data_IF_805819203267
#
_entry.id   IF_805819203267
#
_cell.length_a   1.000
_cell.length_b   1.000
_cell.length_c   1.000
_cell.angle_alpha   90.00
_cell.angle_beta   90.00
_cell.angle_gamma   90.00
#
_symmetry.space_group_name_H-M   'P 1'
#
loop_
_entity.id
_entity.type
_entity.pdbx_description
1 polymer ?
#
# COMPACT_ATOMS: atom_id res chain seq x y z
N UNK A 1 -2.40 17.17 -0.54
CA UNK A 1 -3.83 16.20 -0.92
C UNK A 1 -3.69 15.64 0.09
N UNK A 2 -2.82 14.48 0.18
CA UNK A 2 -3.00 13.28 1.41
C UNK A 2 -3.02 13.52 2.56
N UNK A 3 -1.83 14.63 3.05
CA UNK A 3 -2.72 15.39 4.20
C UNK A 3 -3.97 15.36 4.82
N UNK A 4 -4.81 16.13 3.98
CA UNK A 4 -6.12 16.46 4.04
C UNK A 4 -6.84 15.05 4.05
N UNK A 5 -6.73 14.25 3.08
CA UNK A 5 -7.26 12.44 2.97
C UNK A 5 -7.56 11.86 4.64
N UNK A 6 -6.04 11.94 4.53
CA UNK A 6 -5.96 11.70 6.10
C UNK A 6 -6.87 11.86 7.58
N UNK A 7 -6.38 13.65 7.37
CA UNK A 7 -7.41 14.46 8.42
C UNK A 7 -8.80 13.65 8.40
N UNK A 8 -9.11 14.09 7.08
CA UNK A 8 -10.36 13.50 6.72
C UNK A 8 -11.17 11.97 7.67
N UNK A 9 -10.28 11.22 7.28
CA UNK A 9 -10.25 9.93 7.39
C UNK A 9 -10.42 9.65 8.95
N UNK A 10 -9.23 10.23 9.65
CA UNK A 10 -9.57 10.26 11.26
C UNK A 10 -10.45 11.24 11.74
N UNK A 11 -11.32 11.92 11.01
CA UNK A 11 -12.44 12.73 11.32
C UNK A 11 -13.34 11.71 11.40
N UNK A 12 -13.84 11.14 10.47
CA UNK A 12 -14.91 10.52 10.00
C UNK A 12 -14.76 8.77 10.79
N UNK A 13 -13.68 8.29 10.98
CA UNK A 13 -13.19 7.08 12.63
C UNK A 13 -13.82 7.77 13.70
N UNK A 14 -13.67 9.27 14.44
CA UNK A 14 -13.80 9.19 15.54
C UNK A 14 -15.76 9.35 14.85
N UNK A 15 -16.49 9.53 14.43
CA UNK A 15 -17.53 9.65 13.89
C UNK A 15 -18.41 8.47 14.14
N UNK A 16 -17.72 7.21 14.41
CA UNK A 16 -18.66 6.12 14.50
C UNK A 16 -17.51 4.58 13.50
N UNK A 17 -18.12 4.03 12.65
CA UNK A 17 -17.32 2.90 12.27
C UNK A 17 -16.23 3.49 10.77
N UNK A 18 -15.04 3.43 10.77
CA UNK A 18 -14.30 4.27 9.64
C UNK A 18 -14.87 3.53 8.65
N UNK A 19 -14.90 4.53 7.55
CA UNK A 19 -15.48 3.38 6.32
C UNK A 19 -14.40 3.37 5.17
N UNK A 20 -14.76 3.05 4.04
CA UNK A 20 -13.61 2.81 2.96
C UNK A 20 -12.46 4.07 2.78
N UNK A 21 -12.32 5.28 3.06
CA UNK A 21 -11.69 6.33 2.86
C UNK A 21 -10.31 5.88 3.48
N UNK A 22 -9.80 4.68 4.35
CA UNK A 22 -8.80 4.54 4.64
C UNK A 22 -7.96 4.15 3.48
N UNK A 23 -8.87 3.42 2.68
CA UNK A 23 -8.41 2.38 1.84
C UNK A 23 -7.64 2.97 0.57
N UNK A 24 -8.31 4.52 0.42
CA UNK A 24 -7.68 5.51 0.19
C UNK A 24 -6.50 6.08 0.21
N UNK A 25 -6.70 6.63 1.26
CA UNK A 25 -4.85 6.92 1.92
C UNK A 25 -4.04 6.02 2.49
N UNK A 26 -4.03 4.86 2.01
CA UNK A 26 -3.02 3.41 1.92
C UNK A 26 -2.70 3.78 0.53
N UNK A 27 -3.24 3.37 -0.61
CA UNK A 27 -3.29 3.38 -1.68
C UNK A 27 -2.31 4.52 -2.13
N UNK A 28 -2.58 5.86 -2.13
CA UNK A 28 -2.49 7.10 -2.33
C UNK A 28 -0.73 7.17 -1.74
N UNK A 29 -0.77 6.53 -0.18
CA UNK A 29 0.58 6.33 0.37
C UNK A 29 1.78 5.24 0.02
N UNK A 30 1.36 4.57 -0.61
CA UNK A 30 1.76 3.34 -1.38
C UNK A 30 2.80 3.88 -2.45
N UNK A 31 2.30 4.46 -3.30
CA UNK A 31 2.53 5.67 -4.40
C UNK A 31 3.49 6.71 -4.49
N UNK A 32 3.28 7.23 -2.99
CA UNK A 32 4.14 8.44 -2.83
C UNK A 32 5.39 8.01 -2.30
N UNK A 33 5.55 6.86 -1.35
CA UNK A 33 6.92 6.53 -0.47
C UNK A 33 7.49 5.43 -1.56
N UNK A 34 6.61 5.30 -2.72
CA UNK A 34 7.96 4.60 -3.57
C UNK A 34 8.44 5.84 -4.26
N UNK A 35 7.35 6.94 -4.90
CA UNK A 35 8.30 8.23 -5.50
C UNK A 35 9.68 8.88 -4.25
N UNK A 36 8.95 8.65 -3.10
CA UNK A 36 10.45 9.53 -2.15
C UNK A 36 11.41 8.40 -2.49
N UNK A 37 11.27 7.65 -2.67
CA UNK A 37 12.77 6.58 -2.16
C UNK A 37 13.41 6.26 -3.53
N UNK A 38 12.48 6.30 -4.85
CA UNK A 38 13.16 6.51 -6.11
C UNK A 38 14.33 7.32 -6.03
N UNK A 39 13.04 8.84 -5.75
CA UNK A 39 13.85 10.18 -6.20
C UNK A 39 15.27 10.14 -4.99
N UNK A 40 15.34 9.66 -3.72
CA UNK A 40 16.10 9.19 -2.66
C UNK A 40 17.41 8.81 -3.33
N UNK A 41 17.01 7.70 -4.14
CA UNK A 41 17.86 6.62 -4.75
C UNK A 41 18.99 7.60 -5.79
N UNK A 42 17.96 8.15 -6.62
CA UNK A 42 18.17 8.99 -8.18
C UNK A 42 19.25 10.11 -7.28
N UNK A 43 18.84 11.14 -6.60
CA UNK A 43 19.55 11.81 -6.03
C UNK A 43 20.90 11.20 -5.87
N UNK A 44 21.27 10.15 -5.26
CA UNK A 44 22.87 9.57 -4.79
C UNK A 44 23.63 9.36 -6.25
N UNK A 45 22.61 9.07 -7.18
CA UNK A 45 23.19 8.77 -8.75
C UNK A 45 23.43 7.37 -8.99
N UNK A 46 24.98 6.90 -9.41
CA UNK A 46 25.36 5.79 -9.94
C UNK A 46 25.97 5.37 -8.13
N UNK A 47 25.85 5.77 -7.05
CA UNK A 47 26.29 6.11 -5.54
C UNK A 47 25.46 4.92 -4.54
N UNK A 48 24.26 5.06 -5.40
CA UNK A 48 22.92 4.23 -4.80
C UNK A 48 22.53 3.11 -5.38
N UNK A 49 23.23 2.87 -6.04
CA UNK A 49 23.04 1.28 -6.41
C UNK A 49 23.99 0.49 -5.47
N UNK A 50 24.86 0.69 -4.91
CA UNK A 50 26.15 -0.15 -4.55
C UNK A 50 25.51 -0.33 -2.66
N UNK A 51 24.12 -0.19 -2.68
CA UNK A 51 24.09 0.26 -0.91
C UNK A 51 23.26 -1.14 -0.04
N UNK A 52 24.52 -1.92 -0.18
CA UNK A 52 24.16 -3.43 -0.02
C UNK A 52 25.43 -3.98 0.65
N UNK A 53 25.68 -4.46 1.64
CA UNK A 53 26.67 -5.57 1.81
C UNK A 53 26.17 -6.49 2.39
N UNK A 54 26.53 -7.95 1.98
CA UNK A 54 25.96 -9.36 1.64
C UNK A 54 26.20 -9.64 2.97
N UNK A 55 26.53 -9.41 4.31
CA UNK A 55 26.52 -10.03 5.29
C UNK A 55 25.41 -10.43 5.70
N UNK A 56 25.02 -11.92 6.23
CA UNK A 56 23.82 -12.34 6.90
C UNK A 56 23.78 -11.88 8.39
N UNK A 57 22.88 -10.89 8.46
CA UNK A 57 22.20 -10.35 10.13
C UNK A 57 21.42 -10.54 10.46
N UNK A 58 21.12 -11.01 11.91
CA UNK A 58 20.12 -11.44 12.32
C UNK A 58 19.52 -9.95 12.94
N UNK A 59 18.22 -9.39 12.45
CA UNK A 59 17.46 -8.04 12.92
C UNK A 59 17.63 -8.07 14.55
N UNK A 60 18.03 -7.40 14.77
CA UNK A 60 18.09 -6.75 16.68
C UNK A 60 16.61 -6.10 16.76
N UNK A 61 16.20 -4.99 15.98
CA UNK A 61 14.75 -4.85 15.90
C UNK A 61 14.00 -4.61 15.10
N UNK A 62 12.92 -4.68 14.55
CA UNK A 62 12.05 -3.91 13.81
C UNK A 62 12.05 -2.75 13.10
N UNK A 63 12.93 -2.87 12.25
CA UNK A 63 12.75 -1.14 11.31
C UNK A 63 12.12 -1.72 9.80
N UNK A 64 10.95 -0.59 9.72
CA UNK A 64 10.30 -0.69 8.82
C UNK A 64 11.22 0.23 7.19
N UNK A 65 11.92 0.71 7.40
CA UNK A 65 12.28 2.30 7.12
C UNK A 65 14.00 1.45 6.36
N UNK A 66 14.36 0.82 7.55
CA UNK A 66 15.61 0.64 7.30
C UNK A 66 17.18 1.56 7.24
N UNK A 67 18.41 1.60 7.51
CA UNK A 67 19.05 2.33 7.53
C UNK A 67 20.05 2.82 5.94
N UNK A 68 18.79 2.77 5.34
CA UNK A 68 19.52 3.06 3.44
C UNK A 68 18.66 2.98 2.90
N UNK A 69 18.74 4.27 1.96
CA UNK A 69 18.11 4.56 0.94
C UNK A 69 17.89 3.35 -0.52
N UNK A 70 18.85 2.49 -0.41
CA UNK A 70 18.69 1.76 -1.20
C UNK A 70 17.21 0.52 -0.55
N UNK A 71 17.48 0.09 0.63
CA UNK A 71 16.76 -0.97 1.40
C UNK A 71 15.05 -0.08 1.82
N UNK A 72 15.12 0.90 1.92
CA UNK A 72 13.57 1.84 1.82
C UNK A 72 13.13 1.63 0.53
N UNK A 73 13.99 1.96 -0.88
CA UNK A 73 13.43 1.83 -2.12
C UNK A 73 12.94 0.47 -2.52
N UNK A 74 13.30 -0.26 -1.86
CA UNK A 74 12.93 -2.32 -2.49
C UNK A 74 12.07 -2.16 -1.17
N UNK A 75 11.97 -1.76 -0.29
CA UNK A 75 10.68 -1.69 0.77
C UNK A 75 9.61 -1.34 0.25
N UNK A 76 9.49 -0.51 -0.05
CA UNK A 76 8.69 0.75 -0.87
C UNK A 76 7.74 0.23 -1.66
N UNK A 77 8.36 -1.15 -2.18
CA UNK A 77 7.68 -1.89 -3.66
C UNK A 77 6.71 -2.75 -2.45
N UNK A 78 6.85 -3.51 -1.62
CA UNK A 78 5.99 -4.04 -1.01
C UNK A 78 4.52 -3.46 -0.25
N UNK A 79 4.54 -2.05 -0.18
CA UNK A 79 3.08 -1.35 -0.15
C UNK A 79 2.17 -1.30 -0.76
N UNK A 80 2.56 -1.55 -2.16
CA UNK A 80 1.00 -2.01 -3.11
C UNK A 80 0.51 -3.42 -3.04
N UNK A 81 1.10 -3.97 -2.34
CA UNK A 81 0.84 -5.70 -2.01
C UNK A 81 0.23 -5.62 -0.60
N UNK A 82 1.36 -5.47 0.73
CA UNK A 82 0.50 -5.82 1.90
C UNK A 82 -0.39 -4.78 2.87
N UNK A 83 -1.14 -5.40 3.03
CA UNK A 83 -2.38 -4.87 3.85
C UNK A 83 -3.81 -4.55 3.05
N UNK A 84 -3.72 -5.57 1.87
CA UNK A 84 -4.44 -4.90 0.44
C UNK A 84 -3.56 -4.61 -0.47
N UNK A 85 -4.21 -5.13 -1.54
CA UNK A 85 -3.37 -4.52 -3.18
C UNK A 85 -3.46 -3.29 -3.36
N UNK A 86 -3.05 -2.43 -3.90
CA UNK A 86 -3.33 -1.01 -4.85
C UNK A 86 -4.78 -1.40 -6.02
N UNK A 87 -4.56 -2.69 -6.83
CA UNK A 87 -5.73 -2.97 -7.07
C UNK A 87 -6.99 -3.06 -6.62
N UNK A 88 -6.86 -3.82 -5.09
CA UNK A 88 -8.32 -4.25 -4.40
C UNK A 88 -9.02 -2.73 -3.65
N UNK A 89 -7.61 -1.22 -3.54
CA UNK A 89 -8.12 -0.43 -2.51
C UNK A 89 -8.75 0.39 -3.91
N UNK A 90 -8.33 0.36 -5.16
CA UNK A 90 -9.05 1.09 -6.30
C UNK A 90 -10.52 0.43 -6.79
N UNK A 91 -10.28 -0.84 -6.49
CA UNK A 91 -11.97 -1.50 -6.28
C UNK A 91 -13.11 -0.70 -5.28
N UNK A 92 -12.22 -0.78 -3.91
CA UNK A 92 -13.42 -0.32 -3.13
C UNK A 92 -13.77 1.44 -3.02
N UNK A 93 -12.33 1.93 -3.56
CA UNK A 93 -12.65 3.41 -4.01
C UNK A 93 -13.53 3.14 -4.91
N UNK A 94 -13.90 2.61 -6.05
CA UNK A 94 -15.00 3.32 -7.70
C UNK A 94 -16.33 2.48 -6.66
N UNK A 95 -16.37 1.02 -6.03
CA UNK A 95 -17.56 0.68 -5.88
C UNK A 95 -18.08 1.52 -4.48
N UNK A 96 -17.44 1.18 -3.55
CA UNK A 96 -18.12 1.77 -1.63
C UNK A 96 -18.09 3.41 -2.48
N UNK A 97 -17.00 4.04 -2.14
CA UNK A 97 -16.83 5.28 -2.37
C UNK A 97 -17.42 6.04 -3.47
N UNK A 98 -17.41 5.43 -4.85
CA UNK A 98 -17.64 6.13 -6.08
C UNK A 98 -19.22 5.91 -6.54
N UNK A 99 -19.53 4.30 -6.08
CA UNK A 99 -21.04 4.11 -6.31
C UNK A 99 -21.37 3.26 -7.92
N UNK A 100 -20.09 3.29 -8.64
CA UNK A 100 -19.36 2.48 -9.22
C UNK A 100 -19.98 1.40 -9.60
N UNK A 101 -20.49 0.75 -10.95
CA UNK A 101 -20.48 -1.26 -11.09
C UNK A 101 -19.74 -1.76 -10.45
N UNK A 102 -19.70 -2.89 -9.73
CA UNK A 102 -18.62 -4.02 -9.30
C UNK A 102 -17.76 -4.40 -10.22
N UNK A 103 -16.76 -4.92 -10.42
CA UNK A 103 -16.10 -6.31 -11.38
C UNK A 103 -17.52 -7.28 -11.65
N UNK A 104 -17.04 -7.46 -12.64
CA UNK A 104 -17.75 -9.24 -12.62
C UNK A 104 -17.72 -9.73 -11.78
N UNK A 105 -18.19 -10.66 -10.76
CA UNK A 105 -17.91 -11.58 -9.49
C UNK A 105 -19.22 -12.63 -10.36
N UNK A 106 -18.69 -13.74 -10.42
CA UNK A 106 -19.40 -14.76 -10.88
C UNK A 106 -19.86 -16.20 -9.14
N UNK A 107 -19.07 -15.56 -8.40
CA UNK A 107 -18.85 -16.63 -7.19
C UNK A 107 -19.13 -15.71 -5.80
N UNK A 108 -19.67 -14.13 -6.05
CA UNK A 108 -19.90 -12.90 -4.97
C UNK A 108 -20.94 -13.75 -4.14
N UNK A 109 -21.85 -14.63 -4.29
CA UNK A 109 -23.10 -15.08 -3.77
C UNK A 109 -22.90 -16.10 -3.00
N UNK A 110 -22.05 -16.85 -3.64
CA UNK A 110 -21.65 -18.60 -3.41
C UNK A 110 -20.85 -18.10 -2.44
N UNK A 111 -20.84 -19.60 -1.36
CA UNK A 111 -20.02 -19.88 -0.38
C UNK A 111 -18.60 -20.16 -0.92
N UNK A 112 -17.45 -19.88 -0.49
CA UNK A 112 -16.80 -21.13 -0.94
C UNK A 112 -16.03 -22.29 -1.10
N UNK A 113 -16.72 -22.74 -0.36
CA UNK A 113 -17.13 -24.30 -0.63
C UNK A 113 -18.01 -24.73 -2.22
N UNK A 114 -19.01 -24.04 -2.45
CA UNK A 114 -19.74 -24.22 -3.72
C UNK A 114 -19.26 -23.91 -4.81
N UNK A 115 -18.30 -22.77 -4.92
CA UNK A 115 -17.34 -22.05 -5.82
C UNK A 115 -16.95 -23.44 -6.81
N UNK A 116 -17.26 -23.33 -8.11
CA UNK A 116 -16.32 -24.58 -9.10
C UNK A 116 -15.36 -24.22 -9.29
N UNK A 117 -14.62 -25.45 -9.19
CA UNK A 117 -13.49 -25.59 -9.34
C UNK A 117 -13.28 -26.77 -10.36
N UNK A 118 -12.90 -26.53 -11.97
CA UNK A 118 -12.41 -27.06 -13.19
C UNK A 118 -11.60 -28.63 -12.69
#
# INVERSE_FOLDING_TARGET
VLRLTNMRAAQAARSGNPGPEGSVGKAMMAYVNQDIWEKAVDLQGMAGQLDYDYTFRRPETTDMIGDSAGYAFLRARANTIEGGTSEVMKNILGEQVLGLPGEPRVDKDVPWIDVPRG
#
